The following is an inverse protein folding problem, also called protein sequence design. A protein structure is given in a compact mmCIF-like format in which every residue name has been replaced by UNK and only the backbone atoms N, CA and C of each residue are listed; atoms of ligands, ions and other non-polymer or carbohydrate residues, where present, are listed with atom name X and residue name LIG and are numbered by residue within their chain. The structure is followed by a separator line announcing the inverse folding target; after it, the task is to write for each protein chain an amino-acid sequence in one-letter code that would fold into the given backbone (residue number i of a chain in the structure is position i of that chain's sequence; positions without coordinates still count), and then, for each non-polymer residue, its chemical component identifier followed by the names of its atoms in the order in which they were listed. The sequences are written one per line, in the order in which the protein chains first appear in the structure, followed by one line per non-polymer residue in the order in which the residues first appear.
data_IF_295375046789
#
_entry.id   IF_295375046789
#
_cell.length_a   1.000
_cell.length_b   1.000
_cell.length_c   1.000
_cell.angle_alpha   90.00
_cell.angle_beta   90.00
_cell.angle_gamma   90.00
#
_symmetry.space_group_name_H-M   'P 1'
#
loop_
_entity.id
_entity.type
_entity.pdbx_description
1 polymer ?
#
# COMPACT_ATOMS: atom_id res chain seq x y z
N UNK A 1 65.54 -13.79 5.72
CA UNK A 1 63.89 -14.08 5.72
C UNK A 1 63.46 -12.62 6.41
N UNK A 2 63.19 -11.81 6.43
CA UNK A 2 62.96 -10.53 6.96
C UNK A 2 61.61 -10.22 7.42
N UNK A 3 60.93 -10.71 9.16
CA UNK A 3 59.39 -10.83 9.01
C UNK A 3 59.33 -9.19 10.16
N UNK A 4 58.66 -8.35 8.93
CA UNK A 4 58.24 -7.20 9.96
C UNK A 4 56.91 -7.44 10.61
N UNK A 5 57.22 -6.79 12.00
CA UNK A 5 55.92 -6.89 13.33
C UNK A 5 55.70 -5.51 12.52
N UNK A 6 54.24 -5.37 12.64
CA UNK A 6 53.23 -4.10 12.35
C UNK A 6 52.65 -4.04 13.79
N UNK A 7 52.91 -3.05 14.22
CA UNK A 7 53.05 -2.32 15.71
C UNK A 7 51.47 -2.65 15.84
N UNK A 8 51.07 -3.51 17.20
CA UNK A 8 49.25 -3.58 17.28
C UNK A 8 48.50 -2.30 17.81
N UNK A 9 49.11 -0.99 18.04
CA UNK A 9 48.62 -0.17 18.61
C UNK A 9 48.04 0.89 17.56
N UNK A 10 47.45 0.50 16.25
CA UNK A 10 46.72 1.16 15.39
C UNK A 10 45.38 0.78 15.72
N UNK A 11 44.98 -0.44 16.07
CA UNK A 11 43.59 -0.93 16.74
C UNK A 11 42.76 -0.37 17.26
N UNK A 12 43.51 0.45 18.59
CA UNK A 12 42.44 0.96 19.62
C UNK A 12 41.82 2.36 19.42
N UNK A 13 42.16 2.88 18.43
CA UNK A 13 41.51 4.41 17.82
C UNK A 13 40.39 4.18 17.49
N UNK A 14 40.01 3.24 16.50
CA UNK A 14 38.89 3.13 15.72
C UNK A 14 37.45 2.73 16.68
N UNK A 15 37.76 2.29 18.08
CA UNK A 15 36.20 2.19 18.97
C UNK A 15 36.32 3.30 19.25
N UNK A 16 36.45 4.26 19.62
CA UNK A 16 36.71 5.56 20.59
C UNK A 16 35.25 6.69 19.59
N UNK A 17 34.84 6.38 18.33
CA UNK A 17 34.20 7.42 17.74
C UNK A 17 32.12 6.77 17.30
N UNK A 18 32.46 5.58 17.56
CA UNK A 18 30.76 4.71 18.17
C UNK A 18 30.68 4.97 19.23
N UNK A 19 29.96 6.16 19.14
CA UNK A 19 28.79 6.40 20.48
C UNK A 19 27.35 5.48 19.61
N UNK A 20 27.46 4.50 20.17
CA UNK A 20 26.59 3.51 19.86
C UNK A 20 24.82 4.02 20.83
N UNK A 21 24.74 4.80 20.38
CA UNK A 21 23.25 5.52 21.03
C UNK A 21 22.30 4.40 20.95
N UNK A 22 22.47 3.63 21.99
CA UNK A 22 21.17 2.31 22.32
C UNK A 22 19.84 3.27 22.60
N UNK A 23 19.89 4.57 22.80
CA UNK A 23 18.21 5.49 22.60
C UNK A 23 17.79 4.63 21.33
N UNK A 24 16.93 3.56 21.46
CA UNK A 24 15.65 3.41 20.54
C UNK A 24 14.59 4.93 20.18
N UNK A 25 15.25 5.57 19.47
CA UNK A 25 14.51 6.38 18.94
C UNK A 25 13.28 5.69 17.88
N UNK A 26 12.15 5.52 18.53
CA UNK A 26 11.13 5.00 17.90
C UNK A 26 11.14 6.19 17.15
N UNK A 27 10.94 5.96 15.74
CA UNK A 27 10.89 7.16 14.74
C UNK A 27 9.29 7.12 14.71
N UNK A 28 8.85 8.44 15.34
CA UNK A 28 8.02 9.13 14.65
C UNK A 28 7.94 8.92 13.16
N UNK A 29 6.77 8.53 12.73
CA UNK A 29 6.65 7.87 11.13
C UNK A 29 6.37 9.75 10.72
N UNK A 30 6.94 9.61 9.30
CA UNK A 30 6.56 10.94 8.74
C UNK A 30 5.38 11.12 8.57
N UNK A 31 4.90 12.23 8.89
CA UNK A 31 3.45 12.54 9.27
C UNK A 31 3.21 12.39 7.58
N UNK A 32 2.04 11.82 7.66
CA UNK A 32 1.28 11.43 6.08
C UNK A 32 0.69 13.13 5.18
N UNK A 33 1.31 13.39 4.43
CA UNK A 33 1.49 14.66 3.51
C UNK A 33 0.16 14.42 2.06
N UNK A 34 -0.11 13.29 2.14
CA UNK A 34 -0.76 13.12 0.15
C UNK A 34 -1.48 12.00 0.68
N UNK A 35 -3.31 12.36 0.39
CA UNK A 35 -4.43 11.43 0.18
C UNK A 35 -4.65 11.78 -1.08
N UNK A 36 -4.84 10.28 -1.17
CA UNK A 36 -6.05 10.14 -2.67
C UNK A 36 -7.24 9.51 -1.96
N UNK A 37 -7.91 10.30 -2.15
CA UNK A 37 -9.45 9.70 -1.83
C UNK A 37 -10.29 8.97 -2.97
N UNK A 38 -11.08 8.14 -3.29
CA UNK A 38 -11.68 7.60 -4.39
C UNK A 38 -12.74 6.95 -4.01
N UNK A 39 -14.03 6.60 -5.56
CA UNK A 39 -15.01 5.53 -5.48
C UNK A 39 -15.46 5.29 -6.30
N UNK A 40 -16.49 4.56 -6.93
CA UNK A 40 -16.98 4.34 -7.80
C UNK A 40 -15.83 3.69 -9.31
N UNK A 41 -15.45 3.12 -8.80
CA UNK A 41 -14.41 2.29 -9.79
C UNK A 41 -14.77 1.06 -10.74
N UNK A 42 -15.79 1.40 -11.16
CA UNK A 42 -16.07 0.50 -11.93
C UNK A 42 -15.16 -0.81 -12.86
N UNK A 43 -15.16 -1.87 -12.35
CA UNK A 43 -13.70 -2.67 -12.55
C UNK A 43 -13.69 -2.97 -14.02
N UNK A 44 -14.74 -3.18 -14.53
CA UNK A 44 -14.64 -3.74 -16.07
C UNK A 44 -14.46 -2.39 -16.51
N UNK A 45 -13.99 -0.78 -16.89
CA UNK A 45 -14.46 -0.09 -17.29
C UNK A 45 -12.98 0.21 -17.42
N UNK A 46 -12.56 1.45 -18.35
CA UNK A 46 -11.27 1.84 -18.27
C UNK A 46 -10.80 3.20 -17.13
N UNK A 47 -10.20 2.99 -16.14
CA UNK A 47 -10.43 3.71 -15.10
C UNK A 47 -8.40 4.82 -15.46
N UNK A 48 -8.38 6.01 -16.62
CA UNK A 48 -7.46 6.68 -16.74
C UNK A 48 -7.31 7.48 -15.61
N UNK A 49 -7.74 7.30 -14.37
CA UNK A 49 -7.32 8.46 -13.14
C UNK A 49 -5.77 7.69 -12.55
N UNK A 50 -5.67 6.17 -12.87
CA UNK A 50 -4.82 6.16 -12.09
C UNK A 50 -3.10 6.07 -12.46
N UNK A 51 -2.78 6.53 -13.84
CA UNK A 51 -1.78 6.74 -14.08
C UNK A 51 -1.35 8.14 -13.38
N UNK A 52 -1.98 9.32 -13.74
CA UNK A 52 -2.01 10.92 -13.10
C UNK A 52 -1.91 10.66 -11.76
N UNK A 53 -2.64 9.95 -11.11
CA UNK A 53 -2.39 10.02 -9.38
C UNK A 53 -1.26 9.46 -9.05
N UNK A 54 -0.96 8.82 -9.94
CA UNK A 54 0.65 7.90 -9.29
C UNK A 54 1.99 8.85 -9.27
N UNK A 55 1.54 9.74 -10.28
CA UNK A 55 2.60 10.95 -10.38
C UNK A 55 3.00 12.03 -9.44
N UNK A 56 1.82 12.20 -8.65
CA UNK A 56 2.03 12.90 -7.05
C UNK A 56 2.02 12.00 -5.91
N UNK A 57 3.22 10.53 -6.37
CA UNK A 57 3.45 9.95 -5.29
C UNK A 57 2.60 10.12 -4.29
N UNK A 58 1.31 9.54 -3.87
CA UNK A 58 0.42 9.46 -2.74
C UNK A 58 1.05 8.59 -1.32
N UNK A 59 0.55 9.20 -0.14
CA UNK A 59 1.26 8.27 0.63
C UNK A 59 0.54 7.45 1.08
N UNK A 60 -1.26 7.71 1.25
CA UNK A 60 -2.38 6.84 1.15
C UNK A 60 -3.22 6.86 -0.27
N UNK A 61 -3.41 5.86 -0.70
CA UNK A 61 -5.15 5.60 -1.06
C UNK A 61 -5.84 4.93 -0.55
N UNK A 62 -7.01 5.81 -0.26
CA UNK A 62 -8.28 5.79 0.41
C UNK A 62 -9.59 5.15 -0.61
N UNK A 63 -10.26 3.90 -1.02
CA UNK A 63 -11.19 3.77 -1.61
C UNK A 63 -12.43 3.78 -1.20
N UNK A 64 -13.76 4.19 -1.18
CA UNK A 64 -14.75 4.59 -0.12
C UNK A 64 -15.46 4.01 -0.13
N UNK A 65 -15.80 3.13 -1.12
CA UNK A 65 -16.61 2.52 -1.53
C UNK A 65 -16.75 2.30 -3.44
N UNK A 66 -17.98 1.25 -4.01
CA UNK A 66 -18.10 1.26 -5.09
C UNK A 66 -16.85 0.48 -5.68
N UNK A 67 -15.81 0.08 -4.84
CA UNK A 67 -14.65 -0.16 -5.45
C UNK A 67 -14.66 -1.38 -6.74
N UNK A 68 -15.87 -2.30 -6.55
CA UNK A 68 -16.26 -3.44 -8.11
C UNK A 68 -17.95 -2.94 -7.60
N UNK A 69 -18.32 -3.32 -8.88
CA UNK A 69 -19.85 -3.42 -9.09
C UNK A 69 -20.19 -4.77 -9.30
N UNK A 70 -20.09 -5.51 -7.94
CA UNK A 70 -20.42 -6.85 -7.49
C UNK A 70 -21.77 -7.45 -8.00
N UNK A 71 -22.80 -6.45 -7.65
CA UNK A 71 -23.81 -6.89 -8.01
C UNK A 71 -24.81 -8.16 -8.36
N UNK A 72 -24.72 -8.65 -7.47
CA UNK A 72 -24.90 -10.61 -7.79
C UNK A 72 -25.26 -11.40 -6.61
N UNK A 73 -25.35 -12.41 -6.49
CA UNK A 73 -25.84 -13.43 -5.44
C UNK A 73 -24.48 -14.28 -5.38
N UNK A 74 -24.04 -14.36 -6.61
CA UNK A 74 -22.82 -15.35 -7.09
C UNK A 74 -21.43 -14.83 -6.26
N UNK A 75 -21.42 -15.50 -5.32
CA UNK A 75 -19.91 -15.21 -4.32
C UNK A 75 -18.90 -14.97 -5.52
N UNK A 76 -18.44 -16.00 -6.58
CA UNK A 76 -17.67 -16.24 -7.23
C UNK A 76 -17.59 -15.12 -8.44
N UNK A 77 -18.25 -14.42 -8.41
CA UNK A 77 -18.72 -13.41 -9.32
C UNK A 77 -18.27 -12.04 -8.88
N UNK A 78 -18.16 -12.27 -7.16
CA UNK A 78 -17.55 -11.15 -6.49
C UNK A 78 -15.94 -10.95 -6.51
N UNK A 79 -15.32 -12.41 -6.32
CA UNK A 79 -14.62 -12.62 -6.21
C UNK A 79 -13.81 -12.44 -7.60
N UNK A 80 -14.42 -12.83 -8.63
CA UNK A 80 -13.88 -12.18 -10.43
C UNK A 80 -13.48 -10.92 -10.39
N UNK A 81 -14.37 -10.13 -9.94
CA UNK A 81 -14.36 -8.87 -9.80
C UNK A 81 -13.47 -8.10 -9.19
N UNK A 82 -13.55 -8.91 -7.94
CA UNK A 82 -12.06 -8.43 -6.92
C UNK A 82 -10.80 -8.50 -7.88
N UNK A 83 -10.85 -9.76 -8.27
CA UNK A 83 -9.70 -9.90 -9.25
C UNK A 83 -9.64 -8.89 -9.97
N UNK A 84 -10.23 -8.58 -11.18
CA UNK A 84 -10.26 -7.84 -12.18
C UNK A 84 -9.95 -6.31 -11.81
N UNK A 85 -10.29 -5.95 -10.65
CA UNK A 85 -9.51 -4.54 -10.00
C UNK A 85 -8.26 -4.79 -9.71
N UNK A 86 -8.00 -5.78 -9.28
CA UNK A 86 -6.37 -5.46 -8.41
C UNK A 86 -5.73 -5.90 -9.51
N UNK A 87 -6.06 -6.90 -11.19
CA UNK A 87 -5.33 -6.87 -12.06
C UNK A 87 -4.88 -5.78 -12.77
N UNK A 88 -5.75 -4.64 -12.76
CA UNK A 88 -5.34 -3.48 -13.47
C UNK A 88 -4.00 -2.78 -13.27
N UNK A 89 -3.17 -2.76 -14.30
CA UNK A 89 -1.81 -2.51 -14.03
C UNK A 89 -1.31 -1.73 -13.52
N UNK A 90 -2.19 -0.13 -13.78
CA UNK A 90 -2.06 1.44 -12.58
C UNK A 90 -2.36 0.75 -11.53
N UNK A 91 -3.68 0.75 -11.56
CA UNK A 91 -3.68 0.53 -9.89
C UNK A 91 -3.18 -0.53 -9.63
N UNK A 92 -2.20 -1.11 -9.83
CA UNK A 92 -1.53 -2.50 -8.84
C UNK A 92 -0.42 -2.16 -8.71
N UNK A 93 0.19 -0.66 -9.71
CA UNK A 93 1.49 -0.12 -9.53
C UNK A 93 1.17 0.93 -8.22
N UNK A 94 0.10 1.67 -8.73
CA UNK A 94 -0.36 3.02 -7.63
C UNK A 94 -0.33 1.64 -6.10
N UNK A 95 -1.23 1.34 -5.64
CA UNK A 95 -1.28 0.51 -4.53
C UNK A 95 0.37 -0.40 -4.24
N UNK A 96 1.07 -0.52 -4.90
CA UNK A 96 2.26 -0.85 -4.24
C UNK A 96 3.33 0.55 -3.95
N UNK A 97 2.76 1.36 -4.52
CA UNK A 97 3.77 3.03 -4.04
C UNK A 97 3.24 3.56 -2.71
N UNK A 98 2.11 3.04 -2.48
CA UNK A 98 1.14 3.79 -1.55
C UNK A 98 0.76 3.02 -0.45
N UNK A 99 0.06 3.34 0.86
CA UNK A 99 -0.47 3.17 1.82
C UNK A 99 -2.25 2.43 1.30
N UNK A 100 -2.56 1.75 1.07
CA UNK A 100 -4.08 1.14 0.72
C UNK A 100 -5.45 1.11 1.73
N UNK A 101 -5.90 2.22 1.69
CA UNK A 101 -7.13 1.46 3.23
C UNK A 101 -8.57 1.67 2.03
N UNK A 102 -9.49 1.22 2.46
CA UNK A 102 -10.17 0.76 1.91
C UNK A 102 -11.64 0.73 2.85
N UNK A 103 -13.09 1.03 2.38
CA UNK A 103 -14.03 0.29 2.97
C UNK A 103 -15.12 -0.17 1.83
N UNK A 104 -16.20 -0.24 2.40
CA UNK A 104 -17.42 -0.99 0.94
C UNK A 104 -18.32 -0.10 1.07
N UNK A 105 -19.28 0.07 -0.22
CA UNK A 105 -20.71 0.21 -0.09
C UNK A 105 -21.21 -0.77 -0.39
N UNK A 106 -22.35 -0.91 -0.75
CA UNK A 106 -23.66 -1.72 -1.13
C UNK A 106 -22.91 -2.77 -2.29
N UNK A 107 -22.38 -2.40 -3.30
CA UNK A 107 -21.98 -3.13 -4.95
C UNK A 107 -20.95 -4.06 -4.64
N UNK A 108 -19.81 -3.40 -3.42
CA UNK A 108 -19.04 -3.97 -3.06
C UNK A 108 -19.23 -5.08 -1.99
N UNK A 109 -20.23 -5.22 -1.57
CA UNK A 109 -20.96 -6.60 -0.85
C UNK A 109 -21.83 -7.68 -1.01
N UNK A 110 -22.75 -7.24 -2.46
CA UNK A 110 -23.39 -8.04 -2.82
C UNK A 110 -24.29 -7.09 -4.18
N UNK A 111 -25.64 -7.08 -3.70
CA UNK A 111 -26.75 -6.77 -4.82
C UNK A 111 -26.36 -5.40 -4.51
N UNK A 112 -26.68 -4.59 -5.12
CA UNK A 112 -27.33 -2.73 -5.19
C UNK A 112 -28.49 -2.60 -4.66
N UNK A 113 -27.87 -1.92 -3.11
CA UNK A 113 -28.69 -1.55 -2.30
C UNK A 113 -29.24 -2.77 -0.91
N UNK A 114 -27.83 -3.83 -1.01
CA UNK A 114 -28.08 -4.91 -0.38
C UNK A 114 -27.08 -4.46 1.32
N UNK A 115 -27.67 -4.96 2.07
CA UNK A 115 -26.73 -4.77 3.68
C UNK A 115 -27.03 -6.05 4.20
N UNK A 116 -27.21 -6.22 5.26
CA UNK A 116 -27.04 -7.08 6.38
C UNK A 116 -28.33 -8.30 5.85
N UNK A 117 -29.24 -8.16 4.74
CA UNK A 117 -30.28 -8.78 4.71
C UNK A 117 -29.42 -9.76 3.26
N UNK A 118 -28.71 -9.63 2.70
CA UNK A 118 -27.50 -10.01 1.57
C UNK A 118 -27.36 -12.12 1.99
N UNK A 119 -27.91 -13.09 1.13
CA UNK A 119 -28.05 -14.20 1.90
C UNK A 119 -26.75 -14.47 1.29
N UNK A 120 -25.38 -14.52 2.22
CA UNK A 120 -23.90 -15.13 1.66
C UNK A 120 -24.26 -16.45 2.16
#
# INVERSE_FOLDING_TARGET
MKIRFIPLLSVLILFGLFSFDLGGHESEADPVQRLVVGSCLKQDKPQPCWRPISKYQPDVLILCGDNIYGDSRDVSKLARDWATLSAQPDFAKLRKQSTLLATWDDHDYGQNDAGREYPV
#
